data_IF_055269816199
#
_entry.id   IF_055269816199
#
_cell.length_a   1.000
_cell.length_b   1.000
_cell.length_c   1.000
_cell.angle_alpha   90.00
_cell.angle_beta   90.00
_cell.angle_gamma   90.00
#
_symmetry.space_group_name_H-M   'P 1'
#
loop_
_entity.id
_entity.type
_entity.pdbx_description
1 polymer ?
#
# COMPACT_ATOMS: atom_id res chain seq x y z
N UNK A 1 -3.63 -14.92 -27.51
CA UNK A 1 -3.68 -16.02 -26.95
C UNK A 1 -2.51 -16.28 -26.03
N UNK A 2 -2.17 -15.94 -24.64
CA UNK A 2 -1.27 -16.32 -24.18
C UNK A 2 -0.96 -17.84 -23.82
N UNK A 3 0.64 -18.48 -24.49
CA UNK A 3 0.79 -19.21 -24.64
C UNK A 3 1.52 -19.73 -23.08
N UNK A 4 1.15 -21.04 -22.73
CA UNK A 4 1.71 -21.91 -21.43
C UNK A 4 3.08 -21.41 -21.50
N UNK A 5 2.87 -21.34 -19.96
CA UNK A 5 4.58 -20.99 -19.67
C UNK A 5 5.64 -22.38 -19.16
N UNK A 6 6.63 -22.12 -19.83
CA UNK A 6 7.52 -23.33 -20.20
C UNK A 6 7.88 -23.60 -18.59
N UNK A 7 8.11 -24.44 -17.83
CA UNK A 7 8.72 -24.66 -16.61
C UNK A 7 10.14 -24.09 -16.50
N UNK A 8 10.76 -24.68 -17.62
CA UNK A 8 12.48 -24.16 -17.82
C UNK A 8 12.69 -22.68 -17.91
N UNK A 9 11.52 -21.83 -18.76
CA UNK A 9 12.20 -20.18 -18.55
C UNK A 9 11.50 -19.90 -17.66
N UNK A 10 10.81 -19.98 -16.88
CA UNK A 10 10.20 -19.62 -15.73
C UNK A 10 11.13 -20.14 -14.41
N UNK A 11 11.87 -21.17 -14.50
CA UNK A 11 13.41 -21.27 -13.38
C UNK A 11 14.70 -19.82 -14.51
N UNK A 12 14.19 -19.77 -15.27
CA UNK A 12 15.48 -18.46 -15.71
C UNK A 12 14.92 -17.36 -15.19
N UNK A 13 14.17 -16.83 -14.67
CA UNK A 13 13.79 -15.51 -14.65
C UNK A 13 15.30 -14.92 -13.55
N UNK A 14 15.43 -13.52 -14.01
CA UNK A 14 16.64 -13.32 -13.69
C UNK A 14 15.68 -11.22 -13.19
N UNK A 15 16.83 -10.30 -12.77
CA UNK A 15 16.56 -9.21 -12.26
C UNK A 15 15.97 -8.35 -13.50
N UNK A 16 15.82 -8.51 -14.64
CA UNK A 16 15.47 -7.76 -15.82
C UNK A 16 13.92 -8.42 -16.02
N UNK A 17 13.40 -9.54 -15.18
CA UNK A 17 12.18 -10.02 -15.58
C UNK A 17 11.05 -9.23 -14.48
N UNK A 18 9.87 -10.12 -15.05
CA UNK A 18 8.46 -9.45 -14.29
C UNK A 18 7.43 -10.27 -14.51
N UNK A 19 6.53 -10.36 -13.87
CA UNK A 19 5.06 -10.91 -14.24
C UNK A 19 3.97 -9.60 -14.74
N UNK A 20 3.30 -9.89 -15.62
CA UNK A 20 1.91 -9.25 -16.06
C UNK A 20 1.10 -9.35 -15.27
N UNK A 21 0.52 -9.01 -14.37
CA UNK A 21 -1.30 -9.32 -14.06
C UNK A 21 -1.87 -8.17 -14.88
N UNK A 22 -2.89 -8.76 -15.28
CA UNK A 22 -3.80 -8.43 -15.95
C UNK A 22 -5.34 -8.89 -14.92
N UNK A 23 -5.44 -7.32 -13.82
CA UNK A 23 -6.71 -7.87 -13.47
C UNK A 23 -7.98 -7.99 -13.69
N UNK A 24 -9.27 -8.79 -13.58
CA UNK A 24 -10.46 -8.46 -14.06
C UNK A 24 -11.21 -7.33 -13.52
N UNK A 25 -12.29 -6.34 -13.85
CA UNK A 25 -12.84 -5.57 -13.36
C UNK A 25 -13.34 -5.43 -12.17
N UNK A 26 -13.48 -4.60 -11.07
CA UNK A 26 -13.36 -4.71 -9.66
C UNK A 26 -14.80 -3.79 -9.45
N UNK A 27 -15.34 -4.21 -8.16
CA UNK A 27 -16.29 -4.00 -7.61
C UNK A 27 -16.55 -1.60 -7.66
N UNK A 28 -15.52 -1.47 -7.78
CA UNK A 28 -15.37 -0.40 -7.80
C UNK A 28 -14.81 0.28 -9.46
N UNK A 29 -15.02 -0.74 -10.54
CA UNK A 29 -14.37 -0.50 -11.81
C UNK A 29 -15.21 -1.24 -12.64
N UNK A 30 -16.59 -1.57 -12.07
CA UNK A 30 -17.37 -2.84 -12.71
C UNK A 30 -17.26 -3.38 -14.32
N UNK A 31 -17.09 -2.00 -15.01
CA UNK A 31 -17.04 -2.25 -16.67
C UNK A 31 -15.65 -1.89 -16.82
N UNK A 32 -14.45 -1.82 -15.79
CA UNK A 32 -13.58 -1.76 -16.54
C UNK A 32 -13.15 -0.29 -17.16
N UNK A 33 -13.39 0.42 -17.31
CA UNK A 33 -13.71 1.87 -17.83
C UNK A 33 -12.19 2.73 -17.43
N UNK A 34 -11.83 2.31 -15.73
CA UNK A 34 -10.41 2.83 -15.42
C UNK A 34 -9.03 1.97 -15.93
N UNK A 35 -9.05 0.83 -15.21
CA UNK A 35 -8.14 -0.11 -15.17
C UNK A 35 -7.56 -1.37 -16.06
N UNK A 36 -9.03 -1.67 -17.04
CA UNK A 36 -9.43 -3.27 -18.01
C UNK A 36 -7.58 -2.99 -18.76
N UNK A 37 -7.01 -1.64 -19.31
CA UNK A 37 -6.40 -1.90 -20.34
C UNK A 37 -4.87 -1.48 -19.68
N UNK A 38 -4.90 -1.41 -18.31
CA UNK A 38 -3.76 -1.00 -17.12
C UNK A 38 -3.34 -2.21 -16.78
N UNK A 39 -2.39 -2.80 -17.27
CA UNK A 39 -1.93 -4.07 -16.70
C UNK A 39 -0.67 -3.83 -15.30
N UNK A 40 -1.15 -4.39 -14.60
CA UNK A 40 0.43 -4.06 -12.91
C UNK A 40 1.51 -5.06 -13.45
N UNK A 41 2.78 -4.18 -13.57
CA UNK A 41 3.51 -5.00 -13.95
C UNK A 41 4.72 -5.54 -12.02
N UNK A 42 5.04 -6.15 -12.02
CA UNK A 42 5.35 -6.58 -11.07
C UNK A 42 6.59 -7.38 -11.30
N UNK A 43 8.14 -6.64 -10.64
CA UNK A 43 9.47 -6.71 -11.22
C UNK A 43 9.77 -8.06 -10.36
N UNK A 44 10.35 -9.25 -10.75
CA UNK A 44 11.36 -9.97 -10.14
C UNK A 44 12.42 -9.27 -9.39
N UNK A 45 12.91 -9.96 -8.03
CA UNK A 45 13.47 -9.48 -7.16
C UNK A 45 14.41 -10.55 -6.64
N UNK A 46 15.27 -11.42 -7.48
CA UNK A 46 16.11 -12.39 -6.79
C UNK A 46 15.99 -12.75 -5.31
N UNK A 47 16.48 -11.73 -4.98
CA UNK A 47 17.13 -11.62 -3.43
C UNK A 47 16.86 -10.50 -2.49
N UNK A 48 15.50 -9.79 -3.15
CA UNK A 48 14.54 -9.46 -1.87
C UNK A 48 14.01 -10.42 -1.56
N UNK A 49 14.03 -10.19 0.05
CA UNK A 49 13.18 -11.44 0.88
C UNK A 49 11.51 -11.28 0.89
N UNK A 50 10.87 -10.26 0.10
CA UNK A 50 9.49 -10.37 -0.58
C UNK A 50 9.70 -9.60 -2.19
N UNK A 51 9.05 -10.95 -2.30
CA UNK A 51 9.24 -10.63 -3.70
C UNK A 51 7.67 -11.07 -4.75
N UNK A 52 6.56 -10.74 -5.03
CA UNK A 52 5.38 -11.14 -5.21
C UNK A 52 5.61 -11.51 -6.86
N UNK A 53 6.61 -11.20 -7.60
CA UNK A 53 6.67 -12.13 -8.95
C UNK A 53 7.56 -13.08 -9.18
N UNK A 54 8.70 -13.31 -7.38
CA UNK A 54 9.09 -14.62 -7.44
C UNK A 54 8.13 -15.84 -7.01
N UNK A 55 7.18 -15.71 -5.70
CA UNK A 55 5.86 -15.95 -5.37
C UNK A 55 5.13 -16.70 -6.45
N UNK A 56 4.60 -15.67 -7.34
CA UNK A 56 3.86 -16.06 -8.49
C UNK A 56 4.31 -16.88 -9.52
N UNK A 57 5.40 -16.85 -9.49
CA UNK A 57 6.77 -18.17 -10.32
C UNK A 57 6.85 -19.33 -9.85
N UNK A 58 6.92 -19.21 -8.68
CA UNK A 58 6.92 -20.62 -7.86
C UNK A 58 5.64 -21.41 -8.21
N UNK A 59 4.59 -20.77 -7.75
CA UNK A 59 3.28 -21.26 -7.61
C UNK A 59 2.67 -21.40 -9.32
N UNK A 60 3.28 -21.33 -9.96
CA UNK A 60 2.98 -21.63 -11.66
C UNK A 60 3.76 -22.69 -12.10
N UNK A 61 5.24 -22.84 -11.31
CA UNK A 61 5.76 -23.91 -11.40
C UNK A 61 5.72 -25.74 -10.55
N UNK A 62 4.94 -25.48 -9.23
CA UNK A 62 4.64 -26.14 -8.86
C UNK A 62 3.22 -26.55 -9.16
N UNK A 63 1.99 -25.91 -9.64
CA UNK A 63 1.15 -25.71 -9.54
C UNK A 63 0.48 -25.65 -11.14
N UNK A 64 1.10 -25.71 -11.63
CA UNK A 64 0.79 -25.31 -13.64
C UNK A 64 -0.40 -25.50 -13.82
N UNK A 65 -1.48 -24.88 -14.66
CA UNK A 65 -2.14 -24.44 -14.77
C UNK A 65 -2.49 -24.72 -16.21
N UNK A 66 -2.59 -25.44 -17.20
CA UNK A 66 -2.55 -25.78 -18.59
C UNK A 66 -3.81 -25.68 -19.58
N UNK A 67 -3.45 -24.88 -20.80
CA UNK A 67 -4.30 -25.11 -22.17
C UNK A 67 -5.57 -24.17 -21.78
N UNK A 68 -6.69 -24.98 -22.48
CA UNK A 68 -8.03 -23.77 -21.86
C UNK A 68 -8.55 -23.68 -20.15
N UNK A 69 -8.26 -24.17 -19.25
CA UNK A 69 -8.28 -24.64 -17.69
C UNK A 69 -7.61 -22.65 -17.69
N UNK A 70 -6.50 -22.55 -18.23
CA UNK A 70 -5.67 -21.46 -17.55
C UNK A 70 -6.60 -20.21 -18.08
N UNK A 71 -7.44 -20.12 -18.73
CA UNK A 71 -8.20 -18.85 -18.78
C UNK A 71 -9.70 -19.08 -17.98
N UNK A 72 -9.70 -20.03 -17.91
CA UNK A 72 -11.09 -20.66 -17.14
C UNK A 72 -10.96 -20.60 -14.90
N UNK A 73 -9.72 -20.75 -14.92
CA UNK A 73 -9.30 -21.08 -13.58
C UNK A 73 -8.50 -19.60 -12.90
N UNK A 74 -9.09 -19.41 -11.88
CA UNK A 74 -8.42 -18.36 -11.11
C UNK A 74 -7.24 -18.33 -10.60
N UNK A 75 -6.60 -17.56 -10.77
CA UNK A 75 -5.04 -17.15 -10.18
C UNK A 75 -4.93 -18.10 -8.70
N UNK A 76 -5.83 -17.45 -7.87
CA UNK A 76 -5.81 -18.69 -6.68
C UNK A 76 -6.96 -19.26 -6.50
N UNK A 77 -6.45 -20.86 -6.78
CA UNK A 77 -7.56 -21.95 -6.65
C UNK A 77 -7.57 -22.60 -5.73
N UNK A 78 -8.27 -23.47 -5.01
CA UNK A 78 -8.18 -24.58 -4.50
C UNK A 78 -8.37 -25.77 -5.41
N UNK A 79 -7.57 -27.20 -4.92
CA UNK A 79 -8.04 -27.96 -5.88
C UNK A 79 -8.88 -28.68 -6.46
N UNK A 80 -10.09 -28.06 -6.38
CA UNK A 80 -11.60 -27.98 -6.58
C UNK A 80 -11.33 -26.97 -7.61
N UNK A 81 -10.49 -26.47 -7.92
CA UNK A 81 -10.29 -25.18 -9.04
C UNK A 81 -11.26 -24.03 -9.00
N UNK A 82 -12.18 -23.90 -7.64
CA UNK A 82 -12.75 -22.72 -7.61
C UNK A 82 -12.21 -21.71 -6.89
N UNK A 83 -12.21 -20.67 -6.94
CA UNK A 83 -11.58 -19.47 -6.04
C UNK A 83 -11.73 -19.63 -4.66
N UNK A 84 -10.78 -19.16 -3.77
CA UNK A 84 -10.66 -19.45 -2.40
C UNK A 84 -11.89 -18.46 -1.81
N UNK A 85 -12.88 -18.67 -0.76
CA UNK A 85 -13.25 -17.66 -0.37
C UNK A 85 -12.72 -16.36 0.72
N UNK A 86 -13.41 -15.41 0.66
CA UNK A 86 -13.25 -14.72 1.57
C UNK A 86 -12.42 -14.95 3.09
N UNK A 87 -13.66 -15.68 3.74
CA UNK A 87 -13.10 -16.71 4.68
C UNK A 87 -12.00 -17.88 5.02
N UNK A 88 -11.92 -18.12 3.86
CA UNK A 88 -10.41 -19.14 3.62
C UNK A 88 -9.47 -18.61 3.74
N UNK A 89 -9.23 -17.21 3.20
CA UNK A 89 -8.47 -16.28 2.72
C UNK A 89 -7.53 -15.53 3.76
N UNK A 90 -9.06 -15.26 4.63
CA UNK A 90 -9.06 -14.58 6.25
C UNK A 90 -8.19 -15.47 6.96
N UNK A 91 -8.88 -16.76 7.11
CA UNK A 91 -8.36 -17.46 8.16
C UNK A 91 -6.75 -18.10 7.96
N UNK A 92 -6.63 -18.20 6.93
CA UNK A 92 -4.39 -18.45 6.70
C UNK A 92 -4.08 -17.29 6.79
N UNK A 93 -4.77 -16.00 6.64
CA UNK A 93 -3.99 -15.12 6.82
C UNK A 93 -3.99 -15.02 8.20
N UNK A 94 -4.83 -14.80 9.18
CA UNK A 94 -4.59 -15.01 10.43
C UNK A 94 -3.72 -16.11 11.30
N UNK A 95 -3.90 -17.19 10.78
CA UNK A 95 -2.96 -18.36 10.86
C UNK A 95 -1.58 -18.18 10.41
N UNK A 96 -1.22 -17.21 9.77
CA UNK A 96 -0.09 -16.87 9.21
C UNK A 96 0.47 -15.87 10.58
N UNK A 97 -0.28 -14.64 10.79
CA UNK A 97 -0.14 -13.75 11.58
C UNK A 97 0.54 -14.23 13.14
N UNK A 98 -0.23 -15.20 13.22
CA UNK A 98 -0.13 -16.02 14.66
C UNK A 98 1.32 -16.62 15.28
N UNK A 99 1.82 -16.32 14.20
CA UNK A 99 3.09 -17.19 14.24
C UNK A 99 4.31 -16.24 14.17
N UNK A 100 4.25 -14.61 13.94
CA UNK A 100 4.43 -13.64 14.09
C UNK A 100 4.30 -12.30 14.75
N UNK A 101 3.01 -12.37 15.21
CA UNK A 101 2.21 -11.50 16.29
C UNK A 101 1.60 -12.08 17.43
N UNK A 102 2.03 -11.15 18.42
CA UNK A 102 1.17 -11.74 19.93
C UNK A 102 -0.61 -11.68 19.32
N UNK A 103 -0.82 -13.36 20.13
CA UNK A 103 -1.87 -13.61 20.12
C UNK A 103 -3.36 -12.33 20.31
N UNK A 104 -3.15 -11.38 21.22
CA UNK A 104 -4.22 -10.51 21.40
C UNK A 104 -4.66 -9.44 20.49
N UNK A 105 -3.30 -9.16 19.42
CA UNK A 105 -3.19 -8.18 18.38
C UNK A 105 -3.25 -8.76 17.03
N UNK A 106 -3.74 -9.93 16.89
CA UNK A 106 -4.06 -10.76 15.87
C UNK A 106 -4.91 -9.61 15.08
N UNK A 107 -6.09 -9.65 15.52
CA UNK A 107 -7.36 -9.42 15.20
C UNK A 107 -7.46 -7.94 14.76
N UNK A 108 -6.68 -6.97 15.24
CA UNK A 108 -6.05 -5.69 14.31
C UNK A 108 -5.51 -5.97 13.42
N UNK A 109 -5.37 -7.09 12.55
CA UNK A 109 -4.76 -6.81 11.21
C UNK A 109 -5.64 -7.24 10.31
N UNK A 110 -5.79 -7.05 9.23
CA UNK A 110 -6.80 -7.68 7.86
C UNK A 110 -5.31 -7.37 6.41
N UNK A 111 -6.25 -7.86 5.34
CA UNK A 111 -6.12 -7.82 4.05
C UNK A 111 -5.70 -6.27 3.78
N UNK A 112 -7.17 -5.32 4.29
CA UNK A 112 -7.14 -4.35 3.69
C UNK A 112 -5.97 -3.18 4.45
N UNK A 113 -5.33 -3.74 5.47
CA UNK A 113 -4.42 -3.32 6.56
C UNK A 113 -3.56 -3.08 5.36
N UNK A 114 -3.13 -4.39 4.38
CA UNK A 114 -1.58 -4.52 3.76
C UNK A 114 -1.81 -3.53 2.74
N UNK A 115 -3.03 -3.28 2.11
CA UNK A 115 -3.00 -2.27 0.81
C UNK A 115 -2.98 -0.85 1.38
N UNK A 116 -3.36 -0.54 3.16
CA UNK A 116 -2.74 1.07 3.21
C UNK A 116 -1.61 1.00 3.59
N UNK A 117 -0.95 -0.17 4.21
CA UNK A 117 0.36 -0.16 4.70
C UNK A 117 1.27 0.01 3.08
N UNK A 118 1.12 -0.49 2.37
CA UNK A 118 1.66 -0.31 0.80
C UNK A 118 1.40 1.04 0.08
N UNK A 119 0.28 1.78 0.07
CA UNK A 119 -0.14 2.51 -0.10
C UNK A 119 0.91 4.25 0.76
N UNK A 120 1.26 3.87 2.31
CA UNK A 120 2.12 4.51 3.09
C UNK A 120 3.42 4.12 2.69
N UNK A 121 3.70 3.29 2.37
CA UNK A 121 5.19 2.43 1.89
C UNK A 121 5.66 3.07 0.88
N UNK A 122 4.81 3.12 -0.27
CA UNK A 122 5.12 4.14 -1.51
C UNK A 122 5.23 5.25 -1.44
N UNK A 123 4.71 6.16 -0.68
CA UNK A 123 4.54 7.87 -0.17
C UNK A 123 5.62 7.80 0.20
N UNK A 124 6.07 7.18 1.78
CA UNK A 124 7.05 7.38 2.03
C UNK A 124 8.48 7.05 0.95
N UNK A 125 8.67 6.11 0.08
CA UNK A 125 9.65 6.01 -1.11
C UNK A 125 9.23 7.32 -2.16
N UNK A 126 8.74 8.30 -1.88
CA UNK A 126 8.53 10.02 -2.87
C UNK A 126 7.62 9.18 -4.15
N UNK A 127 7.14 8.25 -4.22
CA UNK A 127 6.19 7.66 -5.00
C UNK A 127 5.22 9.41 -5.40
N UNK A 128 5.04 9.72 -6.73
CA UNK A 128 3.95 10.36 -6.57
C UNK A 128 2.30 10.06 -6.52
N UNK A 129 1.69 10.60 -6.12
CA UNK A 129 0.23 10.45 -5.61
C UNK A 129 -0.55 9.73 -6.98
N UNK A 130 -0.71 10.29 -8.33
CA UNK A 130 -1.12 9.55 -9.45
C UNK A 130 -0.75 7.94 -9.46
N UNK A 131 0.28 7.98 -9.11
CA UNK A 131 1.55 6.51 -9.29
C UNK A 131 1.06 5.24 -8.26
N UNK A 132 0.81 6.16 -7.22
CA UNK A 132 0.04 5.35 -5.97
C UNK A 132 -0.97 5.00 -6.33
N UNK A 133 -2.36 5.86 -7.01
CA UNK A 133 -3.56 5.51 -7.37
C UNK A 133 -3.58 4.32 -8.67
N UNK A 134 -2.58 4.54 -9.47
CA UNK A 134 -2.10 3.63 -10.20
C UNK A 134 -1.73 1.64 -9.30
N UNK A 135 -0.88 2.22 -9.11
CA UNK A 135 -0.70 0.68 -8.31
C UNK A 135 -1.68 0.02 -7.54
N UNK A 136 -2.48 0.55 -6.83
CA UNK A 136 -3.50 0.50 -5.58
C UNK A 136 -4.56 0.41 -6.80
N UNK A 137 -4.52 1.12 -7.49
CA UNK A 137 -6.07 0.68 -8.49
C UNK A 137 -7.36 1.56 -7.77
N UNK A 138 -6.89 2.72 -7.23
CA UNK A 138 -7.73 4.06 -6.61
C UNK A 138 -8.57 4.50 -7.83
N UNK A 139 -9.57 5.41 -8.23
CA UNK A 139 -10.38 6.18 -8.48
C UNK A 139 -10.16 6.88 -7.96
N UNK A 140 -10.12 6.98 -6.64
CA UNK A 140 -10.49 8.68 -6.10
C UNK A 140 -9.10 9.45 -5.13
N UNK A 141 -9.21 10.39 -5.24
CA UNK A 141 -7.82 11.26 -4.39
C UNK A 141 -8.50 10.98 -2.89
N UNK A 142 -9.85 10.66 -2.59
CA UNK A 142 -10.52 10.73 -1.19
C UNK A 142 -9.63 9.49 -0.61
N UNK A 143 -9.39 8.66 -1.50
CA UNK A 143 -9.15 6.81 -0.66
C UNK A 143 -7.57 7.04 -0.64
N UNK A 144 -7.00 8.07 -1.15
CA UNK A 144 -5.55 8.49 -1.46
C UNK A 144 -5.59 9.44 0.01
N UNK A 145 -6.45 10.16 0.44
CA UNK A 145 -5.87 11.18 1.79
C UNK A 145 -6.29 10.80 2.63
N UNK A 146 -7.61 9.71 2.71
CA UNK A 146 -7.65 8.86 4.00
C UNK A 146 -6.94 7.73 4.02
N UNK A 147 -6.08 7.45 3.27
CA UNK A 147 -5.08 6.35 3.69
C UNK A 147 -3.74 6.53 3.81
N UNK A 148 -3.08 7.54 2.69
CA UNK A 148 -1.86 7.95 3.43
C UNK A 148 -1.50 8.76 4.05
N UNK A 149 -0.78 8.28 5.35
CA UNK A 149 -0.51 9.26 7.17
C UNK A 149 0.98 9.50 6.92
N UNK A 150 0.87 10.62 7.09
CA UNK A 150 2.39 11.56 7.07
C UNK A 150 2.95 11.14 8.04
N UNK A 151 4.42 10.55 8.06
CA UNK A 151 5.25 10.03 8.91
C UNK A 151 6.36 11.04 9.59
N UNK A 152 6.35 10.92 10.73
CA UNK A 152 7.72 12.01 11.09
C UNK A 152 8.69 12.36 10.85
N UNK A 153 9.07 11.43 10.00
CA UNK A 153 10.44 11.54 9.15
C UNK A 153 9.65 12.49 8.02
N UNK A 154 8.71 12.53 7.39
CA UNK A 154 8.17 13.94 6.13
C UNK A 154 7.97 14.71 6.30
N UNK A 155 7.10 15.18 8.03
CA UNK A 155 7.47 16.05 8.65
C UNK A 155 8.36 16.86 8.63
N UNK A 156 9.53 16.18 9.36
CA UNK A 156 10.83 16.36 9.65
C UNK A 156 11.54 17.51 8.62
N UNK A 157 11.55 16.37 7.15
CA UNK A 157 11.98 16.58 6.25
C UNK A 157 11.38 18.31 5.46
N UNK A 158 9.84 18.19 5.69
CA UNK A 158 9.64 19.87 4.93
C UNK A 158 9.71 20.71 6.16
N UNK A 159 9.74 20.10 7.20
CA UNK A 159 9.74 21.67 8.29
C UNK A 159 11.54 22.13 8.26
N UNK A 160 12.09 21.60 7.80
CA UNK A 160 13.86 21.77 7.70
C UNK A 160 13.74 22.52 6.45
N UNK A 161 13.11 21.95 5.20
CA UNK A 161 13.29 22.60 4.52
C UNK A 161 12.47 24.19 4.12
N UNK A 162 11.86 24.57 5.01
CA UNK A 162 11.16 25.47 4.98
C UNK A 162 11.90 26.65 6.27
N UNK A 163 12.13 26.13 7.24
CA UNK A 163 13.15 26.45 7.62
C UNK A 163 14.36 27.49 7.52
N UNK A 164 14.55 26.38 6.03
CA UNK A 164 16.23 27.10 5.37
C UNK A 164 15.36 27.95 4.68
N UNK A 165 14.06 28.35 3.55
CA UNK A 165 13.53 28.70 2.93
C UNK A 165 13.69 30.02 2.94
N UNK A 166 13.97 30.80 1.93
CA UNK A 166 13.86 32.64 1.81
C UNK A 166 12.87 32.71 1.46
N UNK A 167 11.68 33.71 1.59
CA UNK A 167 10.47 34.48 1.26
C UNK A 167 10.84 35.27 0.95
N UNK A 168 10.94 35.85 -0.35
CA UNK A 168 11.19 37.27 -0.94
C UNK A 168 9.63 37.87 -1.14
N UNK A 169 8.77 37.06 -1.23
CA UNK A 169 7.47 37.54 -1.42
C UNK A 169 6.47 38.43 -0.36
N UNK A 170 6.64 38.09 0.68
CA UNK A 170 6.00 38.59 1.81
C UNK A 170 6.50 39.68 2.29
N UNK A 171 5.35 40.75 1.90
CA UNK A 171 5.09 42.37 2.44
C UNK A 171 5.28 42.20 3.70
N UNK A 172 5.95 43.45 4.69
CA UNK A 172 5.91 43.56 5.89
C UNK A 172 4.42 44.02 5.99
N UNK A 173 3.97 45.28 5.72
CA UNK A 173 2.45 45.41 5.68
C UNK A 173 1.22 44.62 5.72
N UNK A 174 1.30 43.33 5.28
CA UNK A 174 0.87 42.40 5.63
C UNK A 174 0.82 41.52 6.54
N UNK A 175 1.77 41.39 7.72
CA UNK A 175 2.29 40.85 8.53
C UNK A 175 0.91 41.87 9.86
N UNK A 176 0.43 41.18 10.72
CA UNK A 176 -0.09 41.70 12.08
C UNK A 176 0.66 43.04 12.68
N UNK A 177 -0.01 43.80 13.27
CA UNK A 177 1.21 44.57 14.19
C UNK A 177 1.51 43.86 15.73
N UNK A 178 2.51 44.11 15.84
CA UNK A 178 3.27 43.41 17.05
C UNK A 178 2.92 43.49 17.96
N UNK A 179 1.67 44.79 18.07
CA UNK A 179 0.80 45.19 19.60
C UNK A 179 -0.42 44.07 19.59
N UNK A 180 -0.96 43.86 18.24
CA UNK A 180 -2.24 42.64 18.08
C UNK A 180 -1.76 41.18 18.20
N UNK A 181 -0.63 40.65 18.58
CA UNK A 181 0.30 39.66 18.95
C UNK A 181 0.32 39.53 20.17
N UNK A 182 0.75 40.45 21.01
CA UNK A 182 0.97 40.03 21.88
C UNK A 182 -0.59 39.54 23.29
N UNK A 183 -1.56 39.66 22.56
CA UNK A 183 -2.81 38.80 22.90
C UNK A 183 -2.95 37.49 23.14
N UNK A 184 -1.97 36.98 21.94
CA UNK A 184 -1.56 35.20 22.15
C UNK A 184 -0.29 34.60 22.62
N UNK A 185 0.25 35.35 23.75
CA UNK A 185 1.34 35.20 24.41
C UNK A 185 0.37 34.91 26.01
N UNK A 186 -0.42 35.62 25.96
CA UNK A 186 -1.07 35.12 27.35
C UNK A 186 -2.25 33.88 27.13
N UNK A 187 -1.67 32.70 26.69
CA UNK A 187 -2.15 31.30 26.68
C UNK A 187 -2.00 31.20 28.87
N UNK A 188 -2.92 31.01 29.91
CA UNK A 188 -2.61 30.79 30.97
C UNK A 188 -2.22 29.17 30.66
N UNK A 189 -1.18 28.90 31.63
CA UNK A 189 -0.56 27.53 31.62
C UNK A 189 -1.56 26.90 32.10
N UNK A 190 -1.90 25.82 31.98
CA UNK A 190 -3.31 24.99 32.67
C UNK A 190 -2.28 24.26 33.49
N UNK A 191 -1.94 24.47 34.62
CA UNK A 191 -1.37 23.62 35.50
C UNK A 191 -2.07 22.51 35.24
N UNK A 192 -1.64 21.12 34.32
CA UNK A 192 -2.08 20.00 35.04
C UNK A 192 -1.91 19.23 36.27
N UNK A 193 -2.68 19.53 37.16
CA UNK A 193 -3.12 18.74 37.95
C UNK A 193 -3.71 17.85 37.53
N UNK A 194 -2.60 16.32 37.53
CA UNK A 194 -2.27 14.89 37.67
C UNK A 194 -2.55 14.56 38.73
N UNK A 195 -3.39 14.56 39.74
CA UNK A 195 -4.05 13.91 40.94
C UNK A 195 -3.77 12.71 40.18
N UNK A 196 -2.75 11.87 40.85
CA UNK A 196 -2.90 10.53 40.72
C UNK A 196 -3.46 9.67 42.55
N UNK A 197 -4.69 9.38 41.83
CA UNK A 197 -5.46 8.44 42.67
C UNK A 197 -4.89 7.05 42.64
N UNK A 198 -4.12 6.53 43.40
CA UNK A 198 -4.27 5.41 44.03
C UNK A 198 -5.20 5.03 44.98
N UNK A 199 -6.26 3.73 44.22
CA UNK A 199 -7.07 3.16 44.97
C UNK A 199 -7.04 1.39 43.90
#
# INVERSE_FOLDING_TARGET
MYADPDPQVLRMFGENDGVILKPRPSKADQFGAFWCDKPIFLPYRKYNKVCAARELVEQEVMYPVRGVKRHTVPLFAADSGKPFSKQQVETSFKAMLKLVVPQADVQKFSFHGCRIYLACALDQAGCPPDKIKRILRWISDEALRTYVRDGSRMYSQWLDKSASSIINTVQVSNLPKLEAMSVFIDCPDEDDDYESGDD
#
